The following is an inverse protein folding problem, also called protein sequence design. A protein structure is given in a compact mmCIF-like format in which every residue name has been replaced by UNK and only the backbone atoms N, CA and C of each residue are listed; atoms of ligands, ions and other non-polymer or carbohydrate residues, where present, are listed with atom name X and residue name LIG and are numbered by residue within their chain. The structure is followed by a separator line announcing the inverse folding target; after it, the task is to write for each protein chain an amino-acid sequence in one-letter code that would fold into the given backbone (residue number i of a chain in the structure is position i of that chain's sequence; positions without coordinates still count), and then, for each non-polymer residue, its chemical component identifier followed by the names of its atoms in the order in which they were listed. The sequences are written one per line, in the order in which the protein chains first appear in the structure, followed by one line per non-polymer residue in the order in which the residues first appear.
data_IF_162573344635
#
_entry.id   IF_162573344635
#
_cell.length_a   1.000
_cell.length_b   1.000
_cell.length_c   1.000
_cell.angle_alpha   90.00
_cell.angle_beta   90.00
_cell.angle_gamma   90.00
#
_symmetry.space_group_name_H-M   'P 1'
#
loop_
_entity.id
_entity.type
_entity.pdbx_description
1 polymer ?
#
# COMPACT_ATOMS: atom_id res chain seq x y z
N UNK A 1 17.13 -1.01 -19.22
CA UNK A 1 16.06 0.03 -18.42
C UNK A 1 14.93 -1.42 -18.19
N UNK A 2 15.14 -1.56 -17.16
CA UNK A 2 14.26 -2.53 -16.75
C UNK A 2 12.79 -1.67 -16.40
N UNK A 3 11.57 -2.91 -17.18
CA UNK A 3 10.23 -2.61 -16.64
C UNK A 3 9.99 -3.25 -15.88
N UNK A 4 9.39 -2.65 -15.06
CA UNK A 4 9.43 -3.53 -13.57
C UNK A 4 8.14 -4.51 -14.22
N UNK A 5 8.17 -5.67 -13.94
CA UNK A 5 7.45 -6.70 -14.45
C UNK A 5 5.60 -7.02 -13.24
N UNK A 6 4.93 -6.10 -13.65
CA UNK A 6 3.88 -6.34 -13.11
C UNK A 6 3.27 -7.62 -13.23
N UNK A 7 3.37 -8.35 -12.62
CA UNK A 7 2.93 -9.75 -12.65
C UNK A 7 1.90 -10.24 -13.25
N UNK A 8 1.92 -11.09 -14.30
CA UNK A 8 1.00 -11.37 -15.26
C UNK A 8 -0.17 -12.03 -14.80
N UNK A 9 -0.48 -12.14 -13.24
CA UNK A 9 -1.65 -12.75 -12.54
C UNK A 9 -2.66 -12.05 -12.56
N UNK A 10 -2.80 -10.55 -12.66
CA UNK A 10 -4.12 -9.81 -12.49
C UNK A 10 -4.72 -10.10 -14.04
N UNK A 11 -4.72 -10.95 -14.75
CA UNK A 11 -5.79 -11.50 -15.56
C UNK A 11 -7.04 -12.82 -15.15
N UNK A 12 -7.08 -12.39 -14.01
CA UNK A 12 -8.42 -12.62 -13.87
C UNK A 12 -9.58 -11.25 -13.81
N UNK A 13 -10.52 -11.66 -15.05
CA UNK A 13 -11.48 -10.45 -15.60
C UNK A 13 -11.98 -9.50 -14.85
N UNK A 14 -10.74 -8.24 -14.98
CA UNK A 14 -11.34 -6.71 -14.70
C UNK A 14 -12.92 -6.35 -15.02
N UNK A 15 -13.40 -7.17 -13.99
CA UNK A 15 -15.04 -6.49 -14.60
C UNK A 15 -15.23 -4.98 -14.22
N UNK A 16 -16.00 -4.56 -15.30
CA UNK A 16 -16.74 -3.45 -15.80
C UNK A 16 -16.87 -2.89 -14.31
N UNK A 17 -17.30 -3.63 -13.57
CA UNK A 17 -18.38 -2.83 -12.59
C UNK A 17 -17.54 -3.93 -11.62
N UNK A 18 -17.08 -3.35 -10.45
CA UNK A 18 -16.63 -4.60 -9.19
C UNK A 18 -17.95 -3.61 -7.93
N UNK A 19 -18.77 -5.13 -7.24
CA UNK A 19 -19.24 -4.72 -6.06
C UNK A 19 -18.68 -4.45 -5.27
N UNK A 20 -19.08 -3.47 -3.69
CA UNK A 20 -18.29 -2.89 -2.90
C UNK A 20 -19.25 -2.58 -1.77
N UNK A 21 -18.51 -2.66 -0.79
CA UNK A 21 -19.41 -2.13 0.50
C UNK A 21 -18.65 -1.25 1.62
N UNK A 22 -18.78 -0.46 2.08
CA UNK A 22 -18.42 0.22 3.32
C UNK A 22 -17.96 -0.17 4.43
N UNK A 23 -16.75 -0.23 4.85
CA UNK A 23 -16.34 -0.46 5.80
C UNK A 23 -15.31 0.47 6.46
N UNK A 24 -16.22 0.60 7.75
CA UNK A 24 -15.35 1.68 8.71
C UNK A 24 -14.71 0.89 9.32
N UNK A 25 -13.31 1.59 9.32
CA UNK A 25 -11.94 1.32 10.46
C UNK A 25 -12.66 0.87 11.53
N UNK A 26 -12.26 0.23 12.25
CA UNK A 26 -12.26 -0.20 13.34
C UNK A 26 -11.07 0.59 14.23
N UNK A 27 -11.51 1.60 15.79
CA UNK A 27 -10.19 2.55 16.38
C UNK A 27 -9.29 1.66 16.07
N UNK A 28 -9.39 0.85 16.99
CA UNK A 28 -7.94 -0.63 17.59
C UNK A 28 -7.29 -1.47 16.04
N UNK A 29 -8.02 -1.20 14.83
CA UNK A 29 -7.50 -2.04 13.61
C UNK A 29 -7.06 -1.20 12.68
N UNK A 30 -6.08 -0.90 12.54
CA UNK A 30 -5.85 0.79 11.51
C UNK A 30 -5.69 -0.73 10.00
N UNK A 31 -5.85 0.08 9.08
CA UNK A 31 -5.58 -0.25 7.73
C UNK A 31 -4.44 0.02 7.52
N UNK A 32 -3.58 -1.01 7.05
CA UNK A 32 -2.25 -1.55 6.40
C UNK A 32 -1.86 -0.16 5.54
N UNK A 33 -0.84 1.14 5.40
CA UNK A 33 -0.28 1.90 4.40
C UNK A 33 0.41 0.95 3.26
N UNK A 34 0.26 1.09 2.28
CA UNK A 34 1.02 0.39 0.80
C UNK A 34 1.28 1.51 0.23
N UNK A 35 2.61 1.66 -0.32
CA UNK A 35 3.04 2.63 -1.00
C UNK A 35 3.66 1.79 -2.01
N UNK A 36 2.92 1.66 -3.20
CA UNK A 36 3.10 0.99 -4.78
C UNK A 36 3.23 2.50 -5.69
N UNK A 37 4.28 2.28 -6.58
CA UNK A 37 4.56 3.06 -7.97
C UNK A 37 5.96 2.88 -8.40
N UNK A 38 6.53 3.72 -9.44
CA UNK A 38 7.76 3.33 -10.39
C UNK A 38 8.70 3.34 -9.13
N UNK A 39 9.83 2.53 -9.67
CA UNK A 39 10.98 2.67 -8.73
C UNK A 39 11.70 4.39 -8.24
N UNK A 40 12.29 4.70 -7.69
CA UNK A 40 12.98 5.80 -7.64
C UNK A 40 11.54 7.17 -7.22
N UNK A 41 10.38 6.99 -6.92
CA UNK A 41 9.61 7.64 -6.52
C UNK A 41 9.37 8.08 -5.52
N UNK A 42 10.52 8.16 -4.19
CA UNK A 42 10.39 8.82 -3.10
C UNK A 42 9.48 7.57 -2.35
N UNK A 43 9.18 6.44 -2.05
CA UNK A 43 8.43 5.67 -1.33
C UNK A 43 9.41 5.58 -0.50
N UNK A 44 10.24 5.20 -0.06
CA UNK A 44 11.28 4.70 1.19
C UNK A 44 11.88 5.79 1.77
N UNK A 45 12.10 7.31 0.80
CA UNK A 45 11.70 8.59 1.98
C UNK A 45 10.89 9.12 2.37
N UNK A 46 9.16 8.86 2.17
CA UNK A 46 7.97 8.89 2.16
C UNK A 46 8.03 7.89 3.69
N UNK A 47 8.11 6.57 3.19
CA UNK A 47 7.98 5.68 4.70
C UNK A 47 8.64 6.17 5.51
N UNK A 48 10.19 6.22 5.70
CA UNK A 48 11.01 7.11 6.69
C UNK A 48 10.46 8.19 7.34
N UNK A 49 9.85 9.10 6.52
CA UNK A 49 9.50 10.37 7.17
C UNK A 49 7.86 10.10 7.76
N UNK A 50 7.14 8.74 7.60
CA UNK A 50 5.84 8.89 8.45
C UNK A 50 6.34 8.26 9.69
N UNK A 51 7.55 7.52 9.89
CA UNK A 51 7.99 6.47 11.15
C UNK A 51 8.32 7.64 12.30
N UNK A 52 9.19 7.92 11.75
CA UNK A 52 10.26 9.51 12.27
C UNK A 52 9.68 10.49 13.15
N UNK A 53 8.33 10.93 11.97
CA UNK A 53 7.17 12.14 12.56
C UNK A 53 6.62 11.64 13.46
N UNK A 54 5.84 10.53 13.29
CA UNK A 54 4.67 9.80 14.38
C UNK A 54 4.81 8.53 14.61
N UNK A 55 6.09 7.60 15.20
CA UNK A 55 6.18 6.81 15.43
C UNK A 55 5.33 5.66 16.80
N UNK A 56 4.24 6.57 17.15
CA UNK A 56 3.20 6.03 17.85
C UNK A 56 2.07 5.68 16.99
N UNK A 57 2.06 6.11 15.67
CA UNK A 57 1.03 5.87 14.80
C UNK A 57 1.31 5.15 13.57
N UNK A 58 2.52 4.62 13.62
CA UNK A 58 3.01 4.26 12.38
C UNK A 58 4.27 3.07 12.64
N UNK A 59 4.34 1.77 12.52
CA UNK A 59 5.06 1.13 12.26
C UNK A 59 5.56 0.16 11.30
N UNK A 60 6.88 -0.27 10.86
CA UNK A 60 7.14 -1.55 10.17
C UNK A 60 6.45 -2.80 10.23
N UNK A 61 6.33 -3.69 9.80
CA UNK A 61 5.89 -4.71 9.31
C UNK A 61 7.15 -6.37 9.93
N UNK A 62 6.36 -6.73 10.90
CA UNK A 62 7.39 -7.68 11.56
C UNK A 62 7.53 -9.13 11.27
N UNK A 63 8.04 -9.88 10.78
CA UNK A 63 7.88 -11.09 10.54
C UNK A 63 7.88 -11.96 10.25
#
# INVERSE_FOLDING_TARGET
MNICHCSEHYSEDILTYEEVALYHQPPNRKRPIALIGPPNSGHDELRQRLLSLEPGRFSGAVP
#
